data_IF_540536684496
#
_entry.id   IF_540536684496
#
_cell.length_a   1.000
_cell.length_b   1.000
_cell.length_c   1.000
_cell.angle_alpha   90.00
_cell.angle_beta   90.00
_cell.angle_gamma   90.00
#
_symmetry.space_group_name_H-M   'P 1'
#
loop_
_entity.id
_entity.type
_entity.pdbx_description
1 polymer ?
#
# COMPACT_ATOMS: atom_id res chain seq x y z
N UNK A 1 -13.45 15.93 -1.26
CA UNK A 1 -13.77 15.16 0.50
C UNK A 1 -15.12 14.63 0.76
N UNK A 2 -16.34 16.16 0.71
CA UNK A 2 -17.81 15.44 0.54
C UNK A 2 -18.37 13.53 0.22
N UNK A 3 -17.97 13.65 -1.12
CA UNK A 3 -18.37 12.32 -1.54
C UNK A 3 -17.93 10.80 -1.02
N UNK A 4 -16.39 11.22 -0.89
CA UNK A 4 -15.13 10.35 -0.48
C UNK A 4 -16.29 9.46 1.30
N UNK A 5 -16.47 10.76 2.12
CA UNK A 5 -16.79 10.58 3.45
C UNK A 5 -18.06 10.00 3.22
N UNK A 6 -19.17 10.22 2.64
CA UNK A 6 -20.26 10.07 1.74
C UNK A 6 -20.55 8.49 1.45
N UNK A 7 -19.50 8.12 0.58
CA UNK A 7 -19.27 6.58 -0.21
C UNK A 7 -18.95 5.58 1.42
N UNK A 8 -17.66 6.52 2.16
CA UNK A 8 -17.92 5.30 3.03
C UNK A 8 -18.70 5.05 4.10
N UNK A 9 -19.64 6.15 4.69
CA UNK A 9 -20.53 6.08 5.38
C UNK A 9 -21.38 5.04 4.49
N UNK A 10 -21.73 5.08 3.29
CA UNK A 10 -23.21 4.11 2.69
C UNK A 10 -22.50 2.79 2.36
N UNK A 11 -20.25 2.18 1.90
CA UNK A 11 -20.23 1.41 2.18
C UNK A 11 -20.04 0.50 3.12
N UNK A 12 -20.12 1.09 4.29
CA UNK A 12 -19.61 0.41 5.88
C UNK A 12 -18.58 -0.22 5.87
N UNK A 13 -17.56 0.67 5.55
CA UNK A 13 -15.92 0.71 5.39
C UNK A 13 -15.77 1.84 6.71
N UNK A 14 -14.71 0.82 6.95
CA UNK A 14 -13.81 2.13 8.34
C UNK A 14 -13.20 3.32 7.57
N UNK A 15 -13.50 4.22 8.22
CA UNK A 15 -12.78 5.59 7.82
C UNK A 15 -11.70 5.52 8.57
N UNK A 16 -10.43 5.99 7.81
CA UNK A 16 -9.60 6.32 8.17
C UNK A 16 -8.86 7.53 9.05
N UNK A 17 -8.57 7.30 10.18
CA UNK A 17 -8.16 8.47 11.36
C UNK A 17 -7.34 9.74 10.40
N UNK A 18 -6.52 9.34 9.75
CA UNK A 18 -5.97 10.47 8.91
C UNK A 18 -6.32 11.21 7.76
N UNK A 19 -7.30 10.93 7.64
CA UNK A 19 -8.64 11.95 6.59
C UNK A 19 -9.32 13.82 6.88
N UNK A 20 -8.31 14.04 8.14
CA UNK A 20 -9.00 15.54 8.46
C UNK A 20 -8.14 16.49 7.67
N UNK A 21 -6.74 16.07 7.43
CA UNK A 21 -6.04 17.09 6.53
C UNK A 21 -5.05 16.94 5.17
N UNK A 22 -5.10 15.80 4.83
CA UNK A 22 -4.87 15.24 3.35
C UNK A 22 -5.01 14.75 2.85
N UNK A 23 -5.32 14.06 1.61
CA UNK A 23 -6.06 13.36 0.95
C UNK A 23 -5.11 12.19 0.54
N UNK A 24 -3.87 12.01 0.97
CA UNK A 24 -2.78 10.79 1.10
C UNK A 24 -1.01 10.83 1.84
N UNK A 25 -0.72 10.49 2.56
CA UNK A 25 0.08 10.55 4.08
C UNK A 25 1.20 9.92 3.31
N UNK A 26 2.60 9.97 3.74
CA UNK A 26 3.75 9.89 3.36
C UNK A 26 3.21 8.25 3.33
N UNK A 27 3.84 7.30 2.27
CA UNK A 27 3.98 5.98 2.56
C UNK A 27 2.62 5.59 2.18
N UNK A 28 1.10 5.76 2.38
CA UNK A 28 0.14 5.38 1.45
C UNK A 28 -0.93 5.94 0.56
N UNK A 29 -0.41 4.80 -0.40
CA UNK A 29 -1.36 5.16 -1.50
C UNK A 29 -2.80 4.10 -1.19
N UNK A 30 -4.00 5.21 -1.06
CA UNK A 30 -5.47 5.04 -0.76
C UNK A 30 -5.54 4.64 -2.27
N UNK A 31 -4.88 4.27 -3.51
CA UNK A 31 -5.79 3.41 -4.24
C UNK A 31 -6.71 2.10 -3.47
N UNK A 32 -7.62 2.22 -2.90
CA UNK A 32 -8.20 0.41 -3.03
C UNK A 32 -9.49 0.83 -3.65
N UNK A 33 -9.40 -0.23 -4.44
CA UNK A 33 -10.17 -0.68 -5.71
C UNK A 33 -11.34 -0.19 -5.37
N UNK A 34 -12.36 0.22 -6.27
CA UNK A 34 -13.75 0.36 -6.03
C UNK A 34 -14.48 -0.99 -5.48
N UNK A 35 -13.73 -2.19 -6.07
CA UNK A 35 -14.27 -3.34 -5.47
C UNK A 35 -14.29 -3.61 -4.07
N UNK A 36 -12.83 -2.80 -3.49
CA UNK A 36 -13.12 -2.79 -2.02
C UNK A 36 -14.60 -2.43 -1.30
N UNK A 37 -14.72 -0.61 -1.80
CA UNK A 37 -16.05 -0.29 -1.28
C UNK A 37 -17.41 -1.21 -1.86
N UNK A 38 -16.91 -1.94 -2.64
CA UNK A 38 -18.37 -2.58 -3.37
C UNK A 38 -18.24 -3.77 -1.89
N UNK A 39 -17.04 -4.75 -2.04
CA UNK A 39 -17.34 -5.76 -0.90
C UNK A 39 -17.87 -5.16 0.29
N UNK A 40 -17.02 -4.31 0.35
CA UNK A 40 -18.62 -4.07 1.91
C UNK A 40 -19.78 -3.69 2.14
N UNK A 41 -19.86 -2.37 0.96
CA UNK A 41 -21.50 -2.69 0.76
C UNK A 41 -22.08 -3.86 0.86
N UNK A 42 -21.29 -4.95 0.50
CA UNK A 42 -22.17 -6.34 0.10
C UNK A 42 -21.97 -7.25 1.21
N UNK A 43 -21.16 -6.54 2.44
CA UNK A 43 -21.08 -7.31 3.28
C UNK A 43 -20.55 -8.90 3.61
N UNK A 44 -19.18 -8.50 2.59
CA UNK A 44 -18.24 -9.34 2.28
C UNK A 44 -16.52 -9.32 2.32
N UNK A 45 -16.61 -8.48 2.31
CA UNK A 45 -15.19 -7.86 3.03
C UNK A 45 -14.97 -7.35 4.44
N UNK A 46 -14.58 -7.16 5.36
CA UNK A 46 -14.28 -6.54 6.86
C UNK A 46 -12.63 -6.02 6.85
N UNK A 47 -12.41 -4.72 7.08
CA UNK A 47 -11.08 -4.07 7.57
C UNK A 47 -10.94 -4.16 9.32
N UNK A 48 -9.54 -4.41 9.33
CA UNK A 48 -8.71 -4.62 10.90
C UNK A 48 -7.56 -4.05 10.33
N UNK A 49 -7.37 -3.18 11.52
CA UNK A 49 -6.24 -2.47 11.73
C UNK A 49 -5.62 -2.61 12.78
N UNK A 50 -4.69 -3.59 12.06
CA UNK A 50 -3.58 -4.54 13.30
C UNK A 50 -1.92 -4.79 12.48
N UNK A 51 -0.90 -5.18 12.85
CA UNK A 51 0.03 -5.55 12.90
C UNK A 51 0.25 -6.89 12.67
N UNK A 52 0.52 -7.60 11.44
CA UNK A 52 0.64 -9.45 11.42
C UNK A 52 1.79 -9.41 12.17
N UNK A 53 1.47 -10.34 14.03
CA UNK A 53 2.82 -10.63 14.55
C UNK A 53 2.60 -12.24 14.00
N UNK A 54 2.10 -13.28 13.90
CA UNK A 54 2.27 -14.88 13.53
C UNK A 54 0.98 -15.47 12.69
N UNK A 55 1.49 -16.16 11.96
CA UNK A 55 0.73 -17.55 11.60
C UNK A 55 0.27 -18.38 12.57
N UNK A 56 -0.85 -19.22 12.63
CA UNK A 56 -0.72 -20.37 12.91
C UNK A 56 -1.48 -21.16 12.04
N UNK A 57 -2.23 -22.38 12.20
CA UNK A 57 -3.04 -23.62 11.30
C UNK A 57 -3.81 -23.45 10.82
N UNK A 58 -4.50 -22.23 11.96
CA UNK A 58 -6.60 -22.08 11.29
C UNK A 58 -5.96 -20.60 11.29
N UNK A 59 -5.11 -19.60 11.08
CA UNK A 59 -5.43 -18.46 10.69
C UNK A 59 -3.92 -17.48 11.11
N UNK A 60 -4.75 -15.62 11.48
CA UNK A 60 -3.44 -14.85 11.88
C UNK A 60 -3.99 -14.12 13.01
N UNK A 61 -2.65 -14.11 13.20
CA UNK A 61 -2.53 -13.68 14.93
C UNK A 61 -1.97 -12.31 14.53
N UNK A 62 -2.36 -10.83 15.28
CA UNK A 62 -2.35 -9.18 15.22
C UNK A 62 -1.58 -9.18 16.53
N UNK A 63 -1.01 -8.14 16.15
CA UNK A 63 -0.04 -7.44 17.24
C UNK A 63 -0.86 -6.90 18.54
N UNK A 64 -1.94 -6.33 18.37
CA UNK A 64 -3.53 -6.20 19.43
C UNK A 64 -4.00 -7.78 20.04
N UNK A 65 -3.42 -8.74 19.73
CA UNK A 65 -3.62 -10.21 20.80
C UNK A 65 -4.68 -10.70 20.36
N UNK A 66 -5.93 -9.94 18.90
CA UNK A 66 -6.54 -10.63 17.88
C UNK A 66 -6.40 -11.76 17.39
N UNK A 67 -7.55 -12.32 17.03
CA UNK A 67 -6.97 -13.02 15.84
C UNK A 67 -8.07 -13.62 14.48
N UNK A 68 -7.45 -13.22 13.78
CA UNK A 68 -8.30 -13.49 12.40
C UNK A 68 -8.37 -14.84 11.98
N UNK A 69 -9.70 -16.09 11.77
CA UNK A 69 -9.39 -17.37 11.33
C UNK A 69 -9.63 -17.20 9.55
N UNK A 70 -8.63 -18.21 8.97
CA UNK A 70 -8.69 -18.07 7.66
C UNK A 70 -8.07 -19.39 6.77
N UNK A 71 -8.46 -19.70 5.90
CA UNK A 71 -8.36 -20.83 5.59
C UNK A 71 -7.31 -20.51 4.59
N UNK A 72 -7.26 -19.45 3.99
CA UNK A 72 -5.75 -19.15 2.90
C UNK A 72 -5.55 -17.65 3.49
N UNK A 73 -4.40 -17.64 3.08
CA UNK A 73 -3.82 -16.04 3.86
C UNK A 73 -2.85 -15.75 2.44
N UNK A 74 -3.25 -14.70 2.32
CA UNK A 74 -2.20 -13.95 0.64
C UNK A 74 -1.75 -12.54 1.20
N UNK A 75 -0.43 -12.66 0.92
CA UNK A 75 0.33 -11.77 1.33
C UNK A 75 0.63 -10.45 0.14
N UNK A 76 0.10 -9.60 0.40
CA UNK A 76 -0.04 -7.88 0.03
C UNK A 76 0.77 -7.01 0.47
N UNK A 77 2.15 -7.34 1.38
CA UNK A 77 2.51 -6.43 1.85
C UNK A 77 3.74 -5.41 1.14
N UNK A 78 3.84 -5.83 -0.21
CA UNK A 78 4.67 -4.96 -1.07
C UNK A 78 5.79 -5.51 -1.09
N UNK A 79 6.78 -4.18 -1.34
CA UNK A 79 8.42 -5.03 -1.09
C UNK A 79 9.31 -4.25 -0.08
N UNK A 80 10.38 -4.60 0.28
CA UNK A 80 11.07 -3.55 0.80
C UNK A 80 12.53 -2.88 0.12
N UNK A 81 12.51 -1.84 0.39
CA UNK A 81 13.17 -0.59 -0.35
C UNK A 81 14.68 -1.41 -0.05
N UNK A 82 15.05 -1.30 -1.16
CA UNK A 82 16.84 -2.32 -1.20
C UNK A 82 17.94 -1.07 -2.08
N UNK A 83 18.22 -0.15 -1.55
CA UNK A 83 18.92 0.75 -2.55
C UNK A 83 20.45 0.41 -1.96
N UNK A 84 21.15 0.03 -1.02
CA UNK A 84 22.37 -0.54 -0.76
C UNK A 84 22.79 -1.47 -1.38
N UNK A 85 21.65 -3.19 -2.12
CA UNK A 85 22.19 -3.90 -2.80
C UNK A 85 22.34 -3.54 -4.17
N UNK A 86 21.70 -2.38 -4.36
CA UNK A 86 21.92 -1.68 -6.16
C UNK A 86 23.71 -1.07 -6.10
N UNK A 87 23.72 -0.15 -4.85
CA UNK A 87 25.41 0.40 -4.81
C UNK A 87 25.91 -1.02 -5.10
N UNK A 88 26.02 -2.25 -4.26
CA UNK A 88 26.99 -2.78 -3.98
C UNK A 88 27.13 -4.40 -5.25
N UNK A 89 25.76 -4.37 -5.97
CA UNK A 89 26.03 -5.13 -7.04
C UNK A 89 26.54 -4.33 -8.14
N UNK A 90 26.56 -3.23 -8.23
CA UNK A 90 26.70 -2.39 -10.10
C UNK A 90 27.87 -1.49 -9.17
N UNK A 91 28.30 -0.95 -7.80
CA UNK A 91 29.30 -0.31 -7.74
C UNK A 91 29.22 1.41 -8.10
N UNK A 92 28.09 1.54 -8.50
CA UNK A 92 27.30 2.98 -8.73
C UNK A 92 26.87 3.46 -7.69
N UNK A 93 26.70 4.54 -6.76
CA UNK A 93 26.30 5.40 -6.02
C UNK A 93 25.77 6.71 -6.55
N UNK A 94 25.42 6.88 -8.29
CA UNK A 94 24.85 7.65 -8.12
C UNK A 94 23.93 7.23 -9.60
N UNK A 95 22.30 7.17 -9.64
CA UNK A 95 21.34 7.16 -10.78
C UNK A 95 21.53 8.44 -11.96
N UNK A 96 21.39 8.59 -12.90
CA UNK A 96 20.79 9.73 -13.71
C UNK A 96 19.16 10.22 -13.63
N UNK A 97 19.13 11.18 -13.99
CA UNK A 97 17.29 11.47 -13.79
C UNK A 97 17.02 10.59 -15.17
N UNK A 98 17.74 9.86 -15.88
CA UNK A 98 16.96 8.69 -16.96
C UNK A 98 16.94 7.37 -16.28
N UNK A 99 17.18 7.15 -15.24
CA UNK A 99 17.23 5.54 -14.17
C UNK A 99 18.60 4.98 -15.03
N UNK A 100 19.71 5.57 -16.26
CA UNK A 100 20.34 4.54 -16.30
C UNK A 100 21.79 4.50 -15.21
N UNK A 101 22.19 3.81 -15.35
CA UNK A 101 23.06 3.44 -14.28
C UNK A 101 25.14 3.65 -15.31
N UNK A 102 24.85 2.80 -15.99
CA UNK A 102 25.77 2.79 -17.43
C UNK A 102 25.35 2.83 -18.87
N UNK A 103 26.66 2.70 -19.73
CA UNK A 103 26.05 2.20 -21.07
C UNK A 103 25.72 1.25 -21.04
N UNK A 104 24.07 1.02 -21.53
CA UNK A 104 23.20 -0.33 -21.52
C UNK A 104 22.69 -0.67 -20.15
N UNK A 105 23.46 -0.12 -18.87
CA UNK A 105 22.23 -0.91 -17.74
C UNK A 105 21.80 0.57 -17.23
N UNK A 106 20.05 -0.07 -17.11
CA UNK A 106 19.29 0.67 -16.41
C UNK A 106 18.67 0.21 -15.36
N UNK A 107 18.59 1.27 -14.47
CA UNK A 107 18.04 0.91 -12.75
C UNK A 107 16.35 1.01 -13.15
N UNK A 108 15.57 0.22 -12.87
CA UNK A 108 14.11 0.17 -12.65
C UNK A 108 13.81 -0.17 -11.46
N UNK A 109 13.80 0.84 -10.47
CA UNK A 109 12.73 0.49 -9.03
C UNK A 109 11.38 0.66 -9.95
N UNK A 110 10.75 0.27 -9.18
CA UNK A 110 9.43 0.67 -9.20
C UNK A 110 9.40 1.99 -7.91
N UNK A 111 8.29 2.97 -8.62
CA UNK A 111 8.86 4.24 -8.19
C UNK A 111 8.41 4.19 -6.36
N UNK A 112 9.22 4.63 -5.32
CA UNK A 112 8.51 5.12 -4.36
C UNK A 112 7.98 6.11 -4.77
N UNK A 113 6.29 5.95 -4.24
CA UNK A 113 5.48 7.06 -4.62
C UNK A 113 5.62 8.08 -2.84
N UNK A 114 6.37 8.81 -3.09
CA UNK A 114 6.58 9.74 -2.10
C UNK A 114 5.22 10.93 -2.82
N UNK A 115 5.51 11.40 -1.85
CA UNK A 115 4.57 13.05 -1.97
C UNK A 115 4.40 13.26 -2.84
N UNK A 116 4.99 13.60 -3.81
CA UNK A 116 5.35 14.48 -4.97
C UNK A 116 4.39 13.56 -6.40
N UNK A 117 4.56 12.40 -6.55
CA UNK A 117 4.42 11.20 -7.43
C UNK A 117 2.53 11.05 -7.80
N UNK A 118 1.84 11.70 -6.86
CA UNK A 118 0.37 11.60 -7.11
C UNK A 118 -0.59 13.00 -6.46
N UNK A 119 -0.47 14.11 -6.99
CA UNK A 119 -1.41 15.20 -7.47
C UNK A 119 -2.16 14.87 -8.17
N UNK A 120 -2.78 14.10 -8.42
CA UNK A 120 -3.89 13.84 -9.31
C UNK A 120 -5.09 12.96 -8.75
N UNK A 121 -6.21 13.06 -8.68
CA UNK A 121 -7.21 12.01 -7.97
C UNK A 121 -7.62 10.59 -8.53
N UNK A 122 -6.99 10.54 -10.02
CA UNK A 122 -6.39 9.35 -10.87
C UNK A 122 -5.77 8.69 -11.31
N UNK A 123 -4.57 8.78 -10.84
CA UNK A 123 -3.51 8.17 -10.73
C UNK A 123 -3.44 7.16 -10.67
N UNK A 124 -3.02 6.27 -11.23
CA UNK A 124 -2.75 4.77 -10.92
C UNK A 124 -1.36 4.97 -10.55
N UNK A 125 -0.48 4.11 -9.47
CA UNK A 125 0.74 3.70 -9.84
C UNK A 125 0.69 2.58 -10.63
N UNK A 126 1.80 2.44 -10.93
CA UNK A 126 2.11 1.31 -12.20
C UNK A 126 3.11 0.16 -10.60
#
# INVERSE_FOLDING_TARGET
MQSWSTLYRRSGATIPECWPGEIKHEGHTISVSDLWFIGHHMGKLCTKLATVDSLDETGVCLSDGSRVPADVVVNCIGFSRNTVLCEQMTGFDNIKTTNYLDKHLMYLADAEIDHGAFNWFFGSSV
#
